data_IF_628256895014
#
_entry.id   IF_628256895014
#
_cell.length_a   1.000
_cell.length_b   1.000
_cell.length_c   1.000
_cell.angle_alpha   90.00
_cell.angle_beta   90.00
_cell.angle_gamma   90.00
#
_symmetry.space_group_name_H-M   'P 1'
#
loop_
_entity.id
_entity.type
_entity.pdbx_description
1 polymer ?
#
# COMPACT_ATOMS: atom_id res chain seq x y z
N UNK A 1 -22.71 -13.10 18.69
CA UNK A 1 -21.52 -13.60 19.43
C UNK A 1 -22.26 -12.81 20.83
N UNK A 2 -21.91 -13.57 21.98
CA UNK A 2 -22.36 -13.87 23.55
C UNK A 2 -21.60 -12.77 24.28
N UNK A 3 -20.49 -12.71 23.48
CA UNK A 3 -19.05 -11.67 24.67
C UNK A 3 -19.81 -10.66 24.87
N UNK A 4 -19.92 -9.70 26.06
CA UNK A 4 -20.07 -8.23 25.67
C UNK A 4 -19.03 -7.18 26.13
N UNK A 5 -18.01 -7.98 25.80
CA UNK A 5 -16.76 -6.99 25.18
C UNK A 5 -16.87 -6.93 23.32
N UNK A 6 -17.59 -7.72 22.90
CA UNK A 6 -17.66 -7.72 21.54
C UNK A 6 -18.62 -6.73 20.59
N UNK A 7 -18.18 -5.78 20.49
CA UNK A 7 -18.56 -4.64 19.32
C UNK A 7 -18.09 -4.90 17.75
N UNK A 8 -19.76 -4.43 17.17
CA UNK A 8 -19.54 -4.80 16.06
C UNK A 8 -19.94 -2.93 15.43
N UNK A 9 -19.37 -3.27 13.86
CA UNK A 9 -19.78 -2.03 13.02
C UNK A 9 -20.68 -2.61 12.03
N UNK A 10 -21.71 -2.38 11.27
CA UNK A 10 -22.06 -3.12 10.36
C UNK A 10 -22.36 -1.95 9.38
N UNK A 11 -21.90 -1.84 8.13
CA UNK A 11 -22.09 -1.20 6.84
C UNK A 11 -23.51 -1.22 6.31
N UNK A 12 -24.85 -0.70 6.47
CA UNK A 12 -25.75 -1.23 6.13
C UNK A 12 -26.11 -0.21 4.70
N UNK A 13 -25.45 0.52 4.16
CA UNK A 13 -25.66 1.84 3.18
C UNK A 13 -25.06 1.14 1.79
N UNK A 14 -25.28 1.73 0.75
CA UNK A 14 -25.47 1.03 -0.81
C UNK A 14 -23.58 1.09 -1.23
N UNK A 15 -23.04 2.01 -0.66
CA UNK A 15 -21.56 2.07 -0.65
C UNK A 15 -20.81 1.62 -0.03
N UNK A 16 -19.68 0.69 -0.66
CA UNK A 16 -18.85 0.12 0.03
C UNK A 16 -18.06 0.86 0.91
N UNK A 17 -17.89 1.09 2.11
CA UNK A 17 -17.20 1.59 3.23
C UNK A 17 -15.42 1.14 3.40
N UNK A 18 -15.58 -0.02 3.16
CA UNK A 18 -13.87 -0.38 3.06
C UNK A 18 -13.18 -0.71 4.56
N UNK A 19 -12.25 -1.40 4.32
CA UNK A 19 -11.13 -1.78 5.44
C UNK A 19 -10.86 -0.45 5.68
N UNK A 20 -10.06 0.58 5.16
CA UNK A 20 -9.65 2.03 5.49
C UNK A 20 -10.44 2.48 6.67
N UNK A 21 -11.79 2.99 6.20
CA UNK A 21 -12.53 3.81 7.02
C UNK A 21 -13.21 2.84 8.11
N UNK A 22 -13.48 1.35 8.10
CA UNK A 22 -14.12 0.37 9.04
C UNK A 22 -12.96 0.17 10.03
N UNK A 23 -11.89 0.09 9.51
CA UNK A 23 -10.40 -0.42 10.28
C UNK A 23 -10.57 1.08 12.07
N UNK A 24 -10.60 2.05 11.21
CA UNK A 24 -10.54 3.68 11.99
C UNK A 24 -11.75 3.46 12.80
N UNK A 25 -13.43 3.22 12.46
CA UNK A 25 -13.91 3.34 13.85
C UNK A 25 -14.05 2.52 14.40
N UNK A 26 -13.46 1.13 14.28
CA UNK A 26 -13.52 -0.24 15.13
C UNK A 26 -12.14 0.17 16.06
N UNK A 27 -10.91 1.18 15.48
CA UNK A 27 -9.99 1.59 16.32
C UNK A 27 -10.90 2.79 17.60
N UNK A 28 -11.51 3.69 16.99
CA UNK A 28 -12.48 4.72 17.66
C UNK A 28 -13.15 3.62 18.59
N UNK A 29 -13.89 3.31 18.62
CA UNK A 29 -14.75 2.42 19.66
C UNK A 29 -14.09 1.42 20.65
N UNK A 30 -12.59 0.98 20.34
CA UNK A 30 -12.48 0.60 21.59
C UNK A 30 -11.84 1.30 22.57
N UNK A 31 -11.92 0.24 23.32
CA UNK A 31 -11.68 0.47 25.10
C UNK A 31 -10.27 0.43 25.72
N UNK A 32 -9.31 -0.27 24.91
CA UNK A 32 -8.31 -0.72 25.27
C UNK A 32 -6.85 0.30 25.00
N UNK A 33 -6.05 0.21 25.39
CA UNK A 33 -4.80 1.16 25.00
C UNK A 33 -4.18 0.45 23.56
N UNK A 34 -4.07 -0.82 23.72
CA UNK A 34 -3.77 -1.17 22.58
C UNK A 34 -4.14 -1.38 21.68
N UNK A 35 -4.26 -1.79 20.24
CA UNK A 35 -5.52 -2.10 19.33
C UNK A 35 -4.25 -2.64 18.06
N UNK A 36 -5.28 -3.52 17.26
CA UNK A 36 -4.54 -4.67 16.28
C UNK A 36 -5.61 -4.44 15.25
N UNK A 37 -4.82 -4.31 13.69
CA UNK A 37 -5.41 -4.54 12.89
C UNK A 37 -5.48 -6.02 12.48
N UNK A 38 -6.59 -6.93 11.57
CA UNK A 38 -6.47 -8.13 11.94
C UNK A 38 -7.74 -7.96 11.05
N UNK A 39 -6.93 -9.25 10.18
CA UNK A 39 -7.69 -9.71 9.21
C UNK A 39 -9.23 -11.51 9.17
N UNK A 40 -9.95 -10.76 8.70
CA UNK A 40 -11.15 -12.00 8.96
C UNK A 40 -10.63 -13.35 8.34
N UNK A 41 -9.71 -13.38 7.38
CA UNK A 41 -8.75 -14.55 7.39
C UNK A 41 -7.74 -15.04 7.60
N UNK A 42 -7.29 -14.70 9.07
CA UNK A 42 -6.25 -15.03 10.03
C UNK A 42 -7.17 -16.17 11.28
N UNK A 43 -5.84 -16.21 11.54
CA UNK A 43 -6.36 -17.72 12.71
C UNK A 43 -4.73 -17.31 13.83
N UNK A 44 -5.31 -16.64 15.07
CA UNK A 44 -4.67 -16.04 15.86
C UNK A 44 -3.53 -17.30 16.87
N UNK A 45 -2.61 -18.07 16.47
CA UNK A 45 -1.94 -18.90 17.35
C UNK A 45 -1.83 -18.58 18.58
N UNK A 46 -1.43 -19.74 19.35
CA UNK A 46 -1.67 -19.51 20.81
C UNK A 46 -0.29 -19.02 20.78
N UNK A 47 -0.44 -17.83 22.57
CA UNK A 47 0.77 -17.09 22.15
C UNK A 47 1.55 -15.91 21.68
N UNK A 48 0.60 -15.75 20.43
CA UNK A 48 0.51 -15.18 19.59
C UNK A 48 0.61 -12.76 20.67
N UNK A 49 -0.47 -13.03 21.30
CA UNK A 49 -0.56 -11.83 21.87
C UNK A 49 0.58 -11.51 22.84
N UNK A 50 0.41 -12.76 23.94
CA UNK A 50 1.50 -12.04 24.63
C UNK A 50 2.79 -11.70 24.22
N UNK A 51 3.50 -12.68 23.00
CA UNK A 51 4.29 -12.34 22.33
C UNK A 51 4.48 -10.93 21.63
N UNK A 52 3.23 -10.39 21.32
CA UNK A 52 3.33 -8.76 20.70
C UNK A 52 3.27 -8.32 21.94
N UNK A 53 2.59 -7.99 23.51
CA UNK A 53 3.05 -7.18 24.31
C UNK A 53 3.77 -7.06 25.04
N UNK A 54 5.63 -8.07 24.84
CA UNK A 54 6.67 -8.46 25.06
C UNK A 54 7.45 -7.17 23.90
N UNK A 55 6.80 -6.48 23.24
CA UNK A 55 7.50 -5.99 22.24
C UNK A 55 6.52 -4.54 22.01
N UNK A 56 5.74 -4.29 22.58
CA UNK A 56 4.78 -3.08 22.28
C UNK A 56 5.57 -1.81 23.16
N UNK A 57 5.83 -0.83 22.47
CA UNK A 57 6.11 0.23 23.15
C UNK A 57 5.68 1.76 22.62
N UNK A 58 5.57 2.37 23.49
CA UNK A 58 5.24 3.60 22.29
C UNK A 58 6.21 3.97 20.95
N UNK A 59 5.76 4.90 19.77
CA UNK A 59 6.17 4.45 18.30
C UNK A 59 6.46 3.49 17.90
N UNK A 60 6.09 1.98 18.41
CA UNK A 60 6.39 0.51 17.98
C UNK A 60 5.28 0.33 17.53
N UNK A 61 5.57 -0.29 16.17
CA UNK A 61 4.27 -1.25 15.26
C UNK A 61 4.59 -2.33 15.25
N UNK A 62 3.79 -3.22 16.05
CA UNK A 62 4.58 -4.31 16.15
C UNK A 62 3.53 -5.98 15.37
N UNK A 63 3.85 -6.29 14.90
CA UNK A 63 3.42 -7.45 13.55
C UNK A 63 3.98 -9.07 13.99
N UNK A 64 2.94 -9.68 14.04
CA UNK A 64 3.12 -11.34 13.92
C UNK A 64 3.60 -11.70 12.70
N UNK A 65 4.54 -13.20 12.72
CA UNK A 65 4.91 -13.66 11.84
C UNK A 65 3.72 -14.42 11.28
N UNK A 66 3.65 -14.05 9.75
CA UNK A 66 2.78 -15.02 9.03
C UNK A 66 3.30 -16.96 9.11
N UNK A 67 2.28 -17.44 8.88
CA UNK A 67 2.08 -18.98 8.59
C UNK A 67 1.23 -18.55 7.50
N UNK A 68 1.19 -19.00 5.88
CA UNK A 68 0.67 -18.97 5.14
C UNK A 68 0.73 -20.32 3.96
N UNK A 69 -0.59 -20.36 3.04
CA UNK A 69 -0.36 -21.39 2.26
C UNK A 69 0.70 -20.97 0.73
N UNK A 70 0.94 -21.57 0.19
CA UNK A 70 2.09 -21.67 -0.76
C UNK A 70 1.35 -20.21 -2.08
N UNK A 71 0.50 -20.12 -1.59
CA UNK A 71 0.16 -18.88 -2.77
C UNK A 71 0.71 -17.83 -3.14
N UNK A 72 1.53 -17.18 -2.46
CA UNK A 72 2.35 -16.19 -2.84
C UNK A 72 3.76 -16.09 -2.74
N UNK A 73 5.00 -15.78 -3.65
CA UNK A 73 5.90 -15.89 -3.80
C UNK A 73 6.48 -16.12 -2.06
N UNK A 74 7.90 -16.87 -1.95
CA UNK A 74 8.66 -17.22 -0.83
C UNK A 74 9.32 -16.17 -0.54
N UNK A 75 9.16 -15.74 1.10
CA UNK A 75 9.92 -14.48 1.66
C UNK A 75 10.35 -14.42 2.54
N UNK A 76 11.61 -13.94 2.98
CA UNK A 76 12.17 -13.50 4.52
C UNK A 76 11.12 -13.27 5.63
N UNK A 77 9.87 -13.02 5.49
CA UNK A 77 9.18 -12.16 6.47
C UNK A 77 8.19 -13.26 6.76
N UNK A 78 8.05 -14.42 5.88
CA UNK A 78 6.92 -15.53 6.31
C UNK A 78 7.68 -16.88 6.10
N UNK A 79 6.41 -17.66 7.02
CA UNK A 79 7.01 -19.13 6.48
C UNK A 79 5.63 -20.00 5.87
N UNK A 80 6.10 -20.22 4.86
CA UNK A 80 4.90 -20.86 3.98
C UNK A 80 5.10 -22.38 4.46
N UNK A 81 3.70 -22.82 4.58
CA UNK A 81 3.29 -24.15 5.42
C UNK A 81 1.33 -24.02 4.50
N UNK A 82 1.18 -25.09 4.35
CA UNK A 82 -0.37 -25.20 4.13
C UNK A 82 -1.11 -26.32 5.15
N UNK A 83 -2.11 -25.54 6.00
CA UNK A 83 -3.44 -25.76 7.10
C UNK A 83 -4.55 -25.85 6.45
N UNK A 84 -4.82 -25.75 5.23
CA UNK A 84 -5.99 -25.25 4.59
C UNK A 84 -6.67 -23.64 3.94
N UNK A 85 -6.93 -24.07 2.90
CA UNK A 85 -7.08 -22.36 2.36
C UNK A 85 -8.88 -21.91 2.90
N UNK A 86 -9.29 -23.00 3.27
CA UNK A 86 -10.92 -22.19 3.81
C UNK A 86 -10.62 -23.04 4.99
N UNK A 87 -12.13 -22.22 5.76
CA UNK A 87 -12.28 -22.42 7.45
C UNK A 87 -12.40 -24.29 7.63
N UNK A 88 -12.83 -24.59 6.87
CA UNK A 88 -13.67 -25.96 6.94
C UNK A 88 -12.13 -27.27 6.90
N UNK A 89 -11.25 -27.28 5.83
CA UNK A 89 -9.92 -27.64 5.90
C UNK A 89 -9.30 -27.52 7.14
N UNK A 90 -8.79 -25.95 7.54
CA UNK A 90 -8.34 -25.61 8.89
C UNK A 90 -8.63 -26.02 10.00
N UNK A 91 -9.89 -26.26 9.99
CA UNK A 91 -10.50 -27.06 11.65
C UNK A 91 -10.13 -28.44 11.65
N UNK A 92 -9.48 -29.30 10.71
CA UNK A 92 -8.83 -30.50 10.39
C UNK A 92 -7.60 -30.75 11.00
N UNK A 93 -6.78 -29.49 10.36
CA UNK A 93 -5.34 -29.32 9.89
C UNK A 93 -4.91 -28.74 11.46
N UNK A 94 -5.90 -28.05 12.00
CA UNK A 94 -5.66 -27.00 13.48
C UNK A 94 -4.25 -27.68 14.00
N UNK A 95 -4.75 -28.89 15.00
CA UNK A 95 -3.85 -29.39 15.41
C UNK A 95 -2.22 -29.95 15.19
N UNK A 96 -1.84 -30.26 13.86
CA UNK A 96 -0.91 -30.05 12.86
C UNK A 96 -0.44 -28.90 12.88
N UNK A 97 -0.97 -27.82 12.82
CA UNK A 97 -0.07 -26.48 13.05
C UNK A 97 0.25 -26.11 14.31
N UNK A 98 -0.60 -26.20 15.38
CA UNK A 98 -0.29 -26.22 17.12
C UNK A 98 0.90 -26.82 17.17
N UNK A 99 0.84 -28.22 16.61
CA UNK A 99 2.31 -28.85 17.36
C UNK A 99 3.37 -28.21 16.66
N UNK A 100 3.58 -27.73 15.52
CA UNK A 100 4.45 -27.25 14.58
C UNK A 100 5.23 -25.66 15.32
N UNK A 101 4.40 -25.34 16.10
CA UNK A 101 4.61 -23.49 16.89
C UNK A 101 5.73 -23.72 17.63
N UNK A 102 5.82 -24.59 18.37
CA UNK A 102 6.92 -24.35 19.33
C UNK A 102 8.20 -24.70 18.34
N UNK A 103 8.42 -25.65 17.47
CA UNK A 103 9.90 -25.52 17.12
C UNK A 103 9.53 -24.12 15.84
N UNK A 104 8.83 -23.56 15.35
CA UNK A 104 9.25 -22.29 14.50
C UNK A 104 9.49 -21.30 15.39
N UNK A 105 9.60 -21.22 16.56
CA UNK A 105 9.94 -20.00 17.70
C UNK A 105 11.27 -19.88 17.15
N UNK A 106 11.99 -18.52 17.10
CA UNK A 106 13.44 -18.35 17.09
C UNK A 106 13.97 -17.71 17.87
N UNK A 107 13.33 -16.85 18.83
CA UNK A 107 13.76 -15.82 20.00
C UNK A 107 14.50 -14.66 19.45
N UNK A 108 13.49 -14.37 18.54
CA UNK A 108 14.10 -13.04 17.88
C UNK A 108 13.18 -11.81 16.95
N UNK A 109 13.22 -10.51 16.99
CA UNK A 109 12.70 -9.86 16.22
C UNK A 109 13.57 -9.65 14.69
N UNK A 110 12.29 -9.15 13.53
CA UNK A 110 13.07 -8.57 12.41
C UNK A 110 11.89 -6.99 12.53
N UNK A 111 12.81 -6.16 11.44
CA UNK A 111 11.92 -5.11 11.20
C UNK A 111 11.10 -4.83 10.24
N UNK A 112 10.13 -6.23 9.97
CA UNK A 112 9.08 -6.32 8.71
C UNK A 112 7.68 -5.55 9.64
N UNK A 113 6.66 -5.50 8.63
CA UNK A 113 5.83 -4.91 8.72
C UNK A 113 4.67 -5.77 8.06
N UNK A 114 3.56 -6.33 8.44
CA UNK A 114 2.30 -6.41 7.33
C UNK A 114 1.04 -6.96 8.62
N UNK A 115 0.47 -7.06 8.11
CA UNK A 115 -1.22 -7.80 8.89
C UNK A 115 -0.69 -9.30 9.40
N UNK A 116 -1.38 -9.04 10.48
CA UNK A 116 -1.75 -8.52 11.46
C UNK A 116 -0.74 -7.05 12.88
N UNK A 117 -1.52 -6.28 12.68
CA UNK A 117 -0.14 -5.95 13.53
C UNK A 117 -0.59 -4.61 14.34
N UNK A 118 -0.05 -4.24 15.19
CA UNK A 118 -0.88 -3.84 16.88
C UNK A 118 0.22 -2.29 17.46
N UNK A 119 -0.07 -1.44 18.11
CA UNK A 119 0.17 -0.44 18.51
C UNK A 119 -0.64 0.15 19.50
N UNK A 120 0.10 1.22 20.34
CA UNK A 120 -0.85 1.88 21.41
C UNK A 120 -2.03 2.56 20.33
N UNK A 121 -3.12 2.79 20.97
CA UNK A 121 -4.47 3.54 20.03
C UNK A 121 -3.71 5.08 20.01
N UNK A 122 -2.79 5.43 20.65
CA UNK A 122 -2.88 7.15 20.82
C UNK A 122 -1.48 7.53 19.74
N UNK A 123 -0.39 6.34 18.96
CA UNK A 123 0.09 6.11 18.38
C UNK A 123 -0.65 6.14 16.98
N UNK A 124 -1.74 5.25 16.54
CA UNK A 124 -2.64 5.36 15.78
C UNK A 124 -3.62 6.66 15.52
N UNK A 125 -4.06 6.80 16.35
CA UNK A 125 -4.53 7.89 16.40
C UNK A 125 -3.79 9.54 16.11
N UNK A 126 -2.45 9.43 16.53
CA UNK A 126 -1.10 10.57 16.02
C UNK A 126 -1.45 10.88 14.97
N UNK A 127 -1.01 9.36 14.23
CA UNK A 127 -1.15 10.09 12.85
C UNK A 127 -2.35 10.07 11.60
N UNK A 128 -3.37 10.35 12.53
CA UNK A 128 -4.94 10.48 12.16
C UNK A 128 -5.43 8.71 11.14
N UNK A 129 -4.88 7.58 11.63
CA UNK A 129 -5.43 6.64 11.16
C UNK A 129 -5.00 6.12 9.59
N UNK A 130 -5.72 5.22 8.76
CA UNK A 130 -6.00 5.02 7.60
C UNK A 130 -6.44 6.57 6.44
N UNK A 131 -5.73 6.42 5.14
CA UNK A 131 -6.15 7.77 4.40
C UNK A 131 -7.56 7.43 3.88
N UNK A 132 -8.47 8.24 3.61
CA UNK A 132 -9.95 7.39 2.92
C UNK A 132 -10.06 8.04 1.70
N UNK A 133 -8.44 8.40 1.05
CA UNK A 133 -8.41 8.50 0.13
C UNK A 133 -8.13 6.68 -0.61
N UNK A 134 -7.79 5.85 0.15
CA UNK A 134 -7.69 5.07 -0.58
C UNK A 134 -8.98 3.85 -0.30
N UNK A 135 -9.60 4.53 0.16
CA UNK A 135 -11.13 3.37 0.52
C UNK A 135 -11.69 3.23 -1.07
N UNK A 136 -12.37 2.21 -1.07
CA UNK A 136 -12.38 1.14 0.28
C UNK A 136 -11.42 0.10 0.45
N UNK A 137 -10.25 -0.01 -0.50
CA UNK A 137 -9.11 -1.03 -0.28
C UNK A 137 -8.13 -0.48 -1.46
N UNK A 138 -7.08 -1.01 -1.37
CA UNK A 138 -5.66 -1.02 -2.51
C UNK A 138 -4.98 0.32 -1.55
N UNK A 139 -3.42 -0.18 -1.58
CA UNK A 139 -2.59 0.89 -0.86
C UNK A 139 -2.65 1.21 0.59
N UNK A 140 -4.02 1.58 1.10
CA UNK A 140 -4.20 1.89 2.26
C UNK A 140 -2.80 1.50 3.31
N UNK A 141 -2.59 0.11 3.35
CA UNK A 141 -1.43 -0.78 4.22
C UNK A 141 -0.19 0.21 3.70
N UNK A 142 0.43 0.34 2.79
CA UNK A 142 1.56 1.20 2.65
C UNK A 142 1.26 2.35 2.54
N UNK A 143 0.61 3.20 2.56
CA UNK A 143 0.20 4.59 2.90
C UNK A 143 0.97 4.86 4.61
N UNK A 144 -0.29 3.82 5.54
CA UNK A 144 0.09 4.27 6.83
C UNK A 144 1.81 3.67 6.98
N UNK A 145 1.99 2.42 6.20
CA UNK A 145 3.28 2.42 6.72
C UNK A 145 4.40 3.45 6.59
N UNK A 146 4.32 3.95 5.13
CA UNK A 146 4.97 5.32 4.95
C UNK A 146 5.20 5.93 5.77
N UNK A 147 3.52 6.48 6.39
CA UNK A 147 3.53 7.63 7.54
C UNK A 147 3.79 7.37 9.09
N UNK A 148 4.12 6.09 9.27
CA UNK A 148 4.41 5.55 10.63
C UNK A 148 5.94 5.69 10.23
N UNK A 149 6.70 4.87 8.93
CA UNK A 149 8.02 4.99 9.09
C UNK A 149 8.89 6.69 8.96
N UNK A 150 8.20 7.66 8.10
CA UNK A 150 8.48 9.45 8.08
C UNK A 150 8.46 9.92 9.51
N UNK A 151 7.46 9.25 10.59
CA UNK A 151 7.29 9.75 11.96
C UNK A 151 8.25 9.23 13.06
N UNK A 152 9.12 8.08 12.01
CA UNK A 152 9.94 8.00 13.10
C UNK A 152 9.67 6.76 14.12
N UNK A 153 8.41 5.79 13.29
CA UNK A 153 7.67 4.67 14.27
C UNK A 153 8.77 3.60 13.89
N UNK A 154 9.07 2.67 14.90
CA UNK A 154 9.98 1.39 14.87
C UNK A 154 9.35 0.12 14.24
N UNK A 155 9.12 -0.72 13.63
CA UNK A 155 8.65 -1.93 13.35
C UNK A 155 9.23 -2.91 13.81
N UNK A 156 8.76 -3.63 14.40
CA UNK A 156 8.62 -4.66 14.93
C UNK A 156 8.03 -6.12 14.66
N UNK A 157 8.55 -7.32 13.91
CA UNK A 157 7.92 -8.38 13.54
C UNK A 157 8.65 -9.18 14.53
N UNK A 158 7.48 -10.04 15.52
CA UNK A 158 8.09 -11.29 16.62
C UNK A 158 8.13 -12.17 15.71
N UNK A 159 9.17 -12.92 15.85
CA UNK A 159 9.12 -14.96 15.25
C UNK A 159 8.88 -15.61 16.60
N UNK A 160 8.22 -15.14 17.76
CA UNK A 160 7.58 -16.45 18.26
C UNK A 160 6.12 -15.97 18.98
N UNK A 161 5.48 -14.99 18.12
CA UNK A 161 4.20 -14.86 17.52
C UNK A 161 3.98 -15.31 16.50
N UNK A 162 2.98 -15.98 15.93
CA UNK A 162 2.88 -16.49 14.73
C UNK A 162 0.77 -16.14 14.39
N UNK A 163 0.60 -16.20 13.39
CA UNK A 163 -0.54 -16.04 12.50
C UNK A 163 -1.02 -16.72 11.45
N UNK A 164 -1.77 -17.87 11.05
CA UNK A 164 -1.89 -18.23 10.45
C UNK A 164 -2.92 -17.65 9.22
N UNK A 165 -2.60 -17.25 8.06
CA UNK A 165 -3.42 -16.74 6.99
C UNK A 165 -3.85 -17.91 5.98
N UNK A 166 -4.78 -17.79 5.97
CA UNK A 166 -5.74 -18.33 4.63
C UNK A 166 -5.72 -17.67 3.30
N UNK A 167 -5.13 -16.66 3.08
CA UNK A 167 -5.43 -16.04 2.08
C UNK A 167 -6.41 -16.09 1.36
N UNK A 168 -6.49 -14.89 0.55
CA UNK A 168 -7.46 -14.48 -1.09
C UNK A 168 -9.09 -14.83 -0.88
N UNK A 169 -9.26 -14.40 0.23
CA UNK A 169 -10.65 -14.24 0.54
C UNK A 169 -11.18 -13.01 0.68
N UNK A 170 -10.56 -11.99 -0.12
CA UNK A 170 -11.11 -10.96 -0.65
C UNK A 170 -12.11 -10.64 -2.01
N UNK A 171 -12.40 -9.63 -2.39
CA UNK A 171 -13.22 -9.04 -3.58
C UNK A 171 -12.07 -9.40 -4.87
N UNK A 172 -10.60 -9.42 -4.91
CA UNK A 172 -9.52 -9.86 -5.66
C UNK A 172 -9.92 -10.59 -6.71
N UNK A 173 -10.03 -11.92 -6.18
CA UNK A 173 -10.52 -12.94 -7.28
C UNK A 173 -12.01 -13.63 -7.17
N UNK A 174 -12.33 -13.74 -8.39
CA UNK A 174 -13.89 -13.84 -8.18
C UNK A 174 -14.13 -15.80 -7.51
N UNK A 175 -13.26 -16.34 -7.23
CA UNK A 175 -13.84 -17.41 -6.88
C UNK A 175 -12.90 -17.82 -5.84
N UNK A 176 -11.46 -17.42 -5.46
CA UNK A 176 -10.32 -17.07 -4.23
C UNK A 176 -9.52 -18.44 -4.64
N UNK A 177 -8.91 -18.77 -3.71
CA UNK A 177 -7.71 -20.06 -4.08
C UNK A 177 -8.45 -21.04 -3.79
N UNK A 178 -7.87 -22.10 -5.03
CA UNK A 178 -7.97 -23.62 -4.79
C UNK A 178 -7.29 -24.38 -4.95
N UNK A 179 -7.59 -25.84 -4.90
CA UNK A 179 -6.64 -26.77 -5.18
C UNK A 179 -6.63 -27.83 -6.36
N UNK A 180 -5.19 -27.67 -7.17
CA UNK A 180 -5.37 -28.46 -8.02
C UNK A 180 -5.87 -30.23 -7.99
N UNK A 181 -5.97 -30.71 -8.58
CA UNK A 181 -5.81 -32.52 -7.88
C UNK A 181 -4.63 -33.03 -7.51
N UNK A 182 -3.11 -32.43 -7.70
CA UNK A 182 -2.17 -33.17 -6.86
C UNK A 182 -2.60 -32.36 -5.24
N UNK A 183 -3.68 -31.58 -5.29
CA UNK A 183 -3.89 -30.60 -3.83
C UNK A 183 -3.03 -29.72 -3.38
N UNK A 184 -2.14 -29.32 -4.46
CA UNK A 184 -1.36 -27.88 -4.47
C UNK A 184 -2.00 -26.53 -4.49
N UNK A 185 -2.45 -25.84 -3.89
CA UNK A 185 -3.09 -24.14 -3.80
C UNK A 185 -2.80 -23.63 -5.14
N UNK A 186 -3.38 -22.94 -5.70
CA UNK A 186 -2.94 -21.62 -6.86
C UNK A 186 -4.60 -20.67 -6.91
N UNK A 187 -4.14 -19.78 -7.20
CA UNK A 187 -5.49 -18.72 -7.70
C UNK A 187 -5.50 -18.95 -9.11
N UNK A 188 -6.56 -18.30 -9.50
CA UNK A 188 -6.78 -17.74 -10.38
C UNK A 188 -6.55 -16.80 -11.00
N UNK A 189 -5.84 -16.52 -12.30
CA UNK A 189 -5.18 -15.29 -12.65
C UNK A 189 -6.41 -14.13 -13.03
N UNK A 190 -7.40 -14.26 -12.97
CA UNK A 190 -8.32 -13.58 -13.13
C UNK A 190 -9.26 -12.77 -11.74
N UNK A 191 -8.77 -11.24 -11.93
CA UNK A 191 -9.12 -10.43 -10.96
C UNK A 191 -10.37 -10.27 -11.66
N UNK A 192 -11.30 -9.57 -10.61
CA UNK A 192 -12.37 -8.90 -10.77
C UNK A 192 -12.43 -7.38 -11.05
N UNK A 193 -13.20 -7.06 -12.25
CA UNK A 193 -13.23 -5.92 -13.12
C UNK A 193 -13.31 -4.79 -11.96
N UNK A 194 -14.30 -4.97 -10.51
CA UNK A 194 -14.17 -4.02 -9.20
C UNK A 194 -13.08 -3.97 -8.75
N UNK A 195 -12.28 -4.47 -8.84
CA UNK A 195 -10.73 -4.48 -8.00
C UNK A 195 -10.05 -3.85 -8.79
N UNK A 196 -9.66 -4.66 -10.06
CA UNK A 196 -9.40 -3.72 -10.95
C UNK A 196 -9.13 -2.58 -11.28
N UNK A 197 -10.40 -1.48 -11.05
CA UNK A 197 -10.76 -0.13 -11.40
C UNK A 197 -10.42 0.50 -9.86
N UNK A 198 -11.04 -0.25 -8.53
CA UNK A 198 -10.13 0.54 -7.45
C UNK A 198 -8.61 0.30 -7.20
N UNK A 199 -8.30 -1.26 -7.61
CA UNK A 199 -6.62 -1.12 -7.07
C UNK A 199 -6.00 0.11 -8.66
N UNK A 200 -6.72 0.76 -9.77
CA UNK A 200 -6.27 1.77 -10.73
C UNK A 200 -6.24 3.18 -10.02
N UNK A 201 -7.90 3.12 -9.71
CA UNK A 201 -7.72 4.49 -8.70
C UNK A 201 -6.92 4.68 -7.67
N UNK A 202 -6.51 3.96 -6.78
CA UNK A 202 -5.55 3.81 -5.85
C UNK A 202 -4.00 3.80 -6.46
N UNK A 203 -3.72 3.46 -6.93
CA UNK A 203 -2.36 3.84 -7.76
C UNK A 203 -2.14 4.97 -8.10
N UNK A 204 -3.05 5.38 -8.51
CA UNK A 204 -2.65 7.10 -9.15
C UNK A 204 -2.99 7.84 -8.10
N UNK A 205 -4.05 7.61 -7.15
CA UNK A 205 -3.81 8.54 -5.95
C UNK A 205 -2.44 8.29 -5.25
N UNK A 206 -2.17 7.03 -5.47
CA UNK A 206 -0.71 6.73 -4.18
C UNK A 206 0.20 7.70 -5.10
N UNK A 207 0.56 7.33 -6.59
CA UNK A 207 1.28 8.29 -7.20
C UNK A 207 1.49 10.07 -6.73
N UNK A 208 -0.43 10.41 -6.95
CA UNK A 208 -0.18 11.96 -6.21
C UNK A 208 0.55 11.94 -5.65
N UNK A 209 0.23 11.49 -4.10
CA UNK A 209 0.44 11.30 -2.96
C UNK A 209 2.24 11.49 -2.76
N UNK A 210 2.65 10.17 -3.26
CA UNK A 210 4.04 10.08 -3.30
C UNK A 210 5.02 10.19 -4.22
N UNK A 211 4.48 10.12 -5.14
CA UNK A 211 5.24 10.55 -6.07
C UNK A 211 6.16 8.75 -6.93
N UNK A 212 5.93 7.94 -6.36
CA UNK A 212 6.42 6.78 -6.77
C UNK A 212 5.07 5.38 -6.07
N UNK A 213 5.80 4.43 -6.98
CA UNK A 213 4.97 3.19 -6.30
C UNK A 213 5.48 2.79 -5.26
N UNK A 214 4.41 1.72 -4.51
CA UNK A 214 4.53 1.01 -3.30
C UNK A 214 5.76 0.21 -3.38
N UNK A 215 7.02 0.48 -2.43
CA UNK A 215 8.11 0.43 -2.48
C UNK A 215 8.12 -0.24 -1.04
N UNK A 216 9.27 -1.66 -0.55
CA UNK A 216 9.50 -2.22 0.55
C UNK A 216 10.74 -2.98 0.64
N UNK A 217 11.15 -3.37 1.35
CA UNK A 217 12.52 -4.49 1.16
C UNK A 217 12.02 -5.63 1.46
N UNK A 218 12.90 -6.94 1.62
CA UNK A 218 12.63 -8.05 1.05
C UNK A 218 11.71 -8.78 3.10
N UNK A 219 11.53 -7.42 3.84
CA UNK A 219 10.63 -7.77 4.94
C UNK A 219 9.32 -6.55 4.87
N UNK A 220 9.12 -6.54 4.19
CA UNK A 220 8.16 -5.58 3.99
C UNK A 220 7.97 -4.63 4.73
N UNK A 221 9.48 -4.22 5.01
CA UNK A 221 9.79 -2.44 5.65
C UNK A 221 9.40 -1.36 4.38
N UNK A 222 8.67 -0.34 4.52
CA UNK A 222 8.58 0.66 3.40
C UNK A 222 10.25 1.44 3.15
N UNK A 223 10.07 1.61 1.49
CA UNK A 223 10.72 2.20 1.25
C UNK A 223 10.02 3.74 0.79
N UNK A 224 10.70 4.72 1.75
CA UNK A 224 10.16 5.73 1.20
C UNK A 224 11.19 7.28 0.84
N UNK A 225 11.09 7.07 -0.71
CA UNK A 225 12.06 8.40 -1.22
C UNK A 225 11.93 9.47 -0.83
N UNK A 226 12.66 10.86 -1.21
CA UNK A 226 11.98 12.34 -0.98
C UNK A 226 11.19 12.20 -1.82
N UNK A 227 9.89 12.96 -1.36
CA UNK A 227 9.12 13.36 -2.59
C UNK A 227 9.39 14.89 -2.71
N UNK A 228 9.81 15.47 -4.06
CA UNK A 228 10.01 16.09 -4.80
C UNK A 228 8.60 17.01 -5.87
N UNK A 229 8.78 18.14 -5.64
CA UNK A 229 7.75 18.63 -5.96
C UNK A 229 7.81 18.86 -7.79
N UNK A 230 7.14 18.05 -8.53
CA UNK A 230 7.92 17.83 -10.13
C UNK A 230 6.75 18.33 -10.86
N UNK A 231 7.56 19.02 -11.90
CA UNK A 231 6.84 19.62 -13.18
C UNK A 231 7.30 19.27 -14.05
N UNK A 232 5.99 18.79 -14.91
CA UNK A 232 6.28 18.25 -16.60
C UNK A 232 5.69 19.38 -17.30
N UNK A 233 6.71 19.75 -18.21
CA UNK A 233 6.62 20.78 -19.51
C UNK A 233 6.47 19.79 -20.71
N UNK A 234 5.61 19.38 -20.72
CA UNK A 234 5.49 18.45 -22.56
C UNK A 234 4.38 18.71 -23.85
N UNK A 235 5.73 19.11 -24.99
CA UNK A 235 5.24 19.74 -26.22
C UNK A 235 4.96 18.45 -26.90
N UNK A 236 3.64 18.88 -27.97
CA UNK A 236 2.96 17.68 -28.83
C UNK A 236 2.52 17.13 -27.57
N UNK A 237 1.91 17.00 -27.09
CA UNK A 237 0.70 16.57 -25.68
C UNK A 237 -0.29 16.28 -26.60
N UNK A 238 -1.24 15.44 -26.06
CA UNK A 238 -2.38 14.99 -25.91
C UNK A 238 -3.10 13.68 -24.68
N UNK A 239 -4.74 14.00 -24.76
CA UNK A 239 -5.37 13.87 -24.33
C UNK A 239 -5.01 12.35 -23.15
N UNK A 240 -4.63 11.39 -23.92
CA UNK A 240 -4.19 10.11 -23.71
C UNK A 240 -2.94 10.43 -22.87
N UNK A 241 -1.60 11.20 -23.19
CA UNK A 241 -0.38 11.52 -22.45
C UNK A 241 -0.74 12.37 -20.91
N UNK A 242 -1.62 13.68 -21.14
CA UNK A 242 -2.29 14.03 -20.14
C UNK A 242 -2.65 12.53 -19.04
N UNK A 243 -3.91 11.90 -19.19
CA UNK A 243 -3.73 10.70 -17.95
C UNK A 243 -3.08 9.78 -18.17
N UNK A 244 -2.45 9.40 -19.05
CA UNK A 244 -0.81 9.06 -18.38
C UNK A 244 0.30 9.07 -17.47
N UNK A 245 0.42 10.82 -17.94
CA UNK A 245 1.40 11.55 -16.95
C UNK A 245 1.09 12.34 -15.87
N UNK A 246 -0.27 12.72 -15.78
CA UNK A 246 -0.51 13.46 -14.90
C UNK A 246 -0.27 13.10 -12.96
N UNK A 247 -0.81 11.59 -13.01
CA UNK A 247 -0.45 10.97 -11.56
C UNK A 247 1.26 11.08 -10.83
N UNK A 248 2.03 11.32 -12.23
CA UNK A 248 3.37 10.92 -11.63
C UNK A 248 4.02 12.38 -10.95
N UNK A 249 3.64 13.42 -11.02
CA UNK A 249 3.51 15.32 -10.94
C UNK A 249 2.98 15.79 -10.39
N UNK A 250 3.48 16.66 -9.98
CA UNK A 250 2.46 17.77 -8.70
C UNK A 250 1.80 18.55 -10.19
N UNK A 251 2.57 18.59 -11.64
CA UNK A 251 2.00 20.00 -11.61
C UNK A 251 2.50 19.61 -13.62
N UNK A 252 1.56 19.48 -14.24
CA UNK A 252 2.12 19.47 -15.68
C UNK A 252 1.18 20.41 -16.82
N UNK A 253 2.09 20.97 -17.54
CA UNK A 253 2.15 21.87 -19.21
C UNK A 253 2.12 21.02 -20.16
N UNK A 254 0.70 21.26 -20.84
CA UNK A 254 0.28 21.18 -22.01
C UNK A 254 -0.34 21.40 -22.75
N UNK A 255 0.18 22.16 -23.96
CA UNK A 255 -0.63 22.68 -24.66
C UNK A 255 -2.01 21.76 -25.64
N UNK A 256 -3.06 21.84 -25.02
CA UNK A 256 -4.38 21.00 -25.67
C UNK A 256 -5.38 21.97 -24.91
N UNK A 257 -6.56 21.40 -25.96
CA UNK A 257 -7.36 22.31 -26.63
C UNK A 257 -8.37 21.89 -24.82
N UNK A 258 -8.60 23.29 -24.14
CA UNK A 258 -9.67 23.20 -23.18
C UNK A 258 -10.96 22.17 -22.97
N UNK A 259 -11.56 21.75 -23.75
CA UNK A 259 -12.55 20.79 -23.89
C UNK A 259 -11.76 19.59 -23.63
N UNK A 260 -10.55 19.19 -23.82
CA UNK A 260 -9.68 17.70 -23.55
C UNK A 260 -9.56 17.87 -21.85
N UNK A 261 -8.98 19.18 -21.87
CA UNK A 261 -8.60 19.61 -20.02
C UNK A 261 -10.01 19.05 -19.62
N UNK A 262 -11.03 19.49 -19.49
CA UNK A 262 -11.88 19.44 -19.17
C UNK A 262 -12.99 18.30 -19.23
N UNK A 263 -12.96 17.63 -19.87
CA UNK A 263 -13.28 16.04 -20.15
C UNK A 263 -12.35 14.89 -18.90
N UNK A 264 -10.90 15.38 -18.82
CA UNK A 264 -9.92 14.57 -18.10
C UNK A 264 -10.61 15.04 -16.96
N UNK A 265 -10.77 16.34 -16.40
CA UNK A 265 -10.56 16.46 -15.08
C UNK A 265 -12.12 15.95 -14.57
N UNK A 266 -12.97 16.22 -15.12
CA UNK A 266 -14.56 16.06 -14.98
C UNK A 266 -14.34 14.18 -14.61
N UNK A 267 -13.93 13.69 -15.89
CA UNK A 267 -13.72 12.09 -15.61
C UNK A 267 -12.82 11.56 -14.48
N UNK A 268 -11.52 12.00 -13.83
CA UNK A 268 -11.03 11.79 -13.05
C UNK A 268 -11.42 12.55 -11.35
N UNK A 269 -11.87 13.78 -11.23
CA UNK A 269 -11.65 14.53 -10.20
C UNK A 269 -12.51 13.43 -9.22
N UNK A 270 -13.47 13.02 -9.76
CA UNK A 270 -14.75 12.16 -9.15
C UNK A 270 -13.35 11.14 -7.65
N UNK A 271 -12.93 10.30 -8.79
CA UNK A 271 -11.74 9.70 -7.88
C UNK A 271 -10.97 9.96 -7.16
N UNK A 272 -10.59 10.94 -6.72
CA UNK A 272 -9.10 12.20 -5.74
C UNK A 272 -10.10 12.90 -5.29
N UNK A 273 -9.22 13.17 -3.93
CA UNK A 273 -9.11 14.79 -3.31
C UNK A 273 -8.54 15.75 -3.87
N UNK A 274 -7.08 14.99 -4.83
CA UNK A 274 -6.38 15.95 -5.37
C UNK A 274 -6.98 17.21 -6.24
N UNK A 275 -6.93 18.68 -6.08
CA UNK A 275 -7.83 19.38 -7.46
C UNK A 275 -6.62 19.40 -8.26
N UNK A 276 -7.52 18.74 -9.56
CA UNK A 276 -6.87 18.64 -10.72
C UNK A 276 -6.39 19.86 -11.18
N UNK A 277 -7.45 20.59 -11.24
CA UNK A 277 -7.43 22.18 -11.87
C UNK A 277 -6.22 23.01 -11.32
N UNK A 278 -5.70 22.77 -10.43
CA UNK A 278 -4.62 23.18 -9.67
C UNK A 278 -3.48 22.76 -9.96
N UNK A 279 -3.46 21.42 -11.20
CA UNK A 279 -2.24 20.63 -11.30
C UNK A 279 -1.96 20.63 -12.65
N UNK A 280 -2.98 21.27 -13.39
CA UNK A 280 -2.93 21.13 -15.32
C UNK A 280 -2.68 22.82 -15.45
N UNK A 281 -1.62 22.93 -16.83
CA UNK A 281 -1.49 24.56 -17.20
C UNK A 281 -1.36 25.47 -16.03
N UNK A 282 -0.59 25.29 -14.91
CA UNK A 282 -0.22 26.62 -13.75
C UNK A 282 0.69 26.98 -14.03
N UNK A 283 0.80 27.83 -13.87
CA UNK A 283 2.73 28.61 -13.25
C UNK A 283 2.53 28.93 -11.91
N UNK A 284 3.64 27.56 -11.61
CA UNK A 284 4.35 27.71 -10.00
C UNK A 284 5.85 27.43 -10.20
N UNK A 285 6.74 27.65 -9.15
CA UNK A 285 7.99 27.36 -9.02
C UNK A 285 7.66 25.45 -8.63
N UNK A 286 8.67 25.01 -9.53
CA UNK A 286 8.86 23.14 -8.68
C UNK A 286 10.30 22.77 -7.86
N UNK A 287 9.85 22.22 -7.42
CA UNK A 287 11.68 21.94 -7.33
C UNK A 287 12.42 21.27 -8.02
N UNK A 288 11.83 20.61 -9.22
CA UNK A 288 12.16 19.99 -10.16
C UNK A 288 10.94 19.90 -11.95
N UNK A 289 11.90 20.32 -13.20
CA UNK A 289 11.22 20.83 -13.78
C UNK A 289 11.49 19.93 -14.92
N UNK A 290 10.96 19.14 -15.54
CA UNK A 290 11.24 18.49 -16.93
C UNK A 290 10.28 18.38 -18.21
N UNK A 291 11.60 18.70 -19.17
CA UNK A 291 10.75 19.27 -20.23
C UNK A 291 10.80 17.90 -21.48
N UNK A 292 10.16 17.39 -22.13
CA UNK A 292 9.90 16.56 -23.20
C UNK A 292 9.10 16.79 -24.36
N UNK A 293 9.56 16.31 -25.76
CA UNK A 293 8.34 16.38 -26.79
C UNK A 293 7.59 14.68 -26.33
N UNK A 294 6.20 15.23 -26.48
CA UNK A 294 5.72 13.68 -25.84
C UNK A 294 5.44 12.61 -26.95
N UNK A 295 5.88 13.33 -28.65
CA UNK A 295 5.75 12.05 -29.51
C UNK A 295 6.81 11.52 -29.48
N UNK A 296 8.17 11.72 -28.96
CA UNK A 296 9.44 10.74 -28.58
C UNK A 296 8.94 10.10 -27.48
N UNK A 297 8.00 10.03 -26.53
CA UNK A 297 8.07 9.26 -25.47
C UNK A 297 7.64 7.83 -25.63
N UNK A 298 8.53 7.26 -25.40
CA UNK A 298 9.01 5.12 -25.94
C UNK A 298 8.59 4.93 -24.56
N UNK A 299 8.53 3.46 -24.38
CA UNK A 299 8.58 2.30 -23.36
C UNK A 299 9.02 2.96 -22.61
N UNK A 300 10.57 2.76 -22.60
CA UNK A 300 11.85 3.14 -22.17
C UNK A 300 11.76 4.48 -21.22
N UNK A 301 11.59 6.02 -21.75
CA UNK A 301 11.34 6.58 -21.53
C UNK A 301 10.47 7.04 -20.23
N UNK A 302 9.24 6.47 -20.70
CA UNK A 302 8.19 6.38 -19.73
C UNK A 302 8.59 5.58 -18.24
N UNK A 303 9.20 4.32 -18.67
CA UNK A 303 10.13 3.54 -17.39
C UNK A 303 10.70 4.79 -16.57
N UNK A 304 11.22 5.53 -16.71
CA UNK A 304 12.46 6.52 -16.22
C UNK A 304 11.83 7.48 -15.53
N UNK A 305 10.22 7.61 -16.04
CA UNK A 305 9.21 8.50 -15.23
C UNK A 305 8.81 8.19 -14.32
N UNK A 306 8.54 6.43 -14.44
CA UNK A 306 7.74 5.31 -13.23
C UNK A 306 9.81 5.04 -12.04
N UNK A 307 10.75 5.45 -12.46
CA UNK A 307 11.72 5.47 -11.40
C UNK A 307 12.30 6.31 -11.38
N UNK A 308 11.45 7.41 -11.56
CA UNK A 308 12.09 9.07 -11.02
C UNK A 308 12.64 8.92 -9.81
N UNK A 309 11.46 9.31 -8.75
CA UNK A 309 12.13 8.55 -6.98
C UNK A 309 13.37 8.27 -6.78
N UNK A 310 13.74 7.35 -7.54
CA UNK A 310 15.07 6.49 -7.53
C UNK A 310 16.15 6.91 -7.78
N UNK A 311 15.36 7.48 -9.32
CA UNK A 311 17.39 7.98 -9.76
C UNK A 311 17.27 9.25 -8.88
N UNK A 312 16.43 10.06 -8.72
CA UNK A 312 16.64 10.92 -7.76
C UNK A 312 17.36 11.21 -5.95
N UNK A 313 17.00 9.67 -5.52
CA UNK A 313 17.45 9.66 -4.66
C UNK A 313 19.16 8.75 -4.68
N UNK A 314 18.91 7.97 -5.59
CA UNK A 314 20.30 7.31 -6.13
C UNK A 314 21.88 8.32 -6.39
N UNK A 315 21.09 9.50 -7.13
CA UNK A 315 22.07 10.44 -7.85
C UNK A 315 22.27 11.21 -6.90
N UNK A 316 24.00 11.93 -6.56
CA UNK A 316 24.06 12.97 -6.15
C UNK A 316 23.68 14.12 -6.67
N UNK A 317 22.51 14.10 -6.50
CA UNK A 317 21.81 15.85 -7.39
C UNK A 317 22.38 16.93 -6.92
N UNK A 318 22.96 17.68 -7.63
CA UNK A 318 22.90 18.94 -8.00
C UNK A 318 21.76 20.04 -8.23
N UNK A 319 21.91 21.44 -8.32
CA UNK A 319 21.29 22.44 -8.74
C UNK A 319 21.47 22.27 -10.22
N UNK A 320 20.87 22.58 -11.43
CA UNK A 320 21.22 22.66 -12.30
C UNK A 320 20.88 22.35 -13.17
N UNK A 321 20.77 22.11 -14.31
CA UNK A 321 20.50 21.49 -15.94
C UNK A 321 20.84 20.57 -16.16
N UNK A 322 20.37 19.05 -16.55
CA UNK A 322 20.49 18.10 -16.95
C UNK A 322 20.15 17.74 -18.11
N UNK A 323 20.42 16.77 -19.10
CA UNK A 323 19.78 16.25 -20.17
C UNK A 323 20.29 14.93 -19.94
N UNK A 324 18.88 13.78 -20.27
CA UNK A 324 18.99 12.16 -20.55
C UNK A 324 18.21 11.62 -21.36
N UNK A 325 18.63 11.06 -22.11
CA UNK A 325 17.39 10.56 -23.30
C UNK A 325 16.23 11.57 -23.51
N UNK A 326 15.09 11.68 -23.66
CA UNK A 326 14.35 12.58 -24.13
C UNK A 326 14.26 13.83 -23.39
N UNK A 327 14.76 13.59 -21.88
CA UNK A 327 14.32 14.53 -21.13
C UNK A 327 14.98 15.29 -20.90
N UNK A 328 15.41 16.80 -20.60
CA UNK A 328 15.90 18.33 -20.18
C UNK A 328 15.20 18.40 -18.74
N UNK A 329 16.24 18.21 -17.76
CA UNK A 329 15.64 18.03 -16.26
C UNK A 329 16.39 19.50 -15.76
N UNK A 330 15.86 20.36 -15.22
CA UNK A 330 15.92 21.37 -14.08
C UNK A 330 15.67 21.29 -12.91
N UNK A 331 16.51 20.97 -12.05
CA UNK A 331 16.86 20.89 -10.60
C UNK A 331 17.05 21.96 -9.89
N UNK A 332 15.76 22.45 -9.70
CA UNK A 332 15.75 24.21 -8.72
C UNK A 332 16.13 23.72 -7.63
N UNK A 333 16.07 23.00 -7.05
CA UNK A 333 15.69 22.71 -5.57
C UNK A 333 15.97 21.30 -5.07
N UNK A 334 17.34 20.91 -4.01
CA UNK A 334 17.44 19.54 -3.37
C UNK A 334 17.26 19.47 -2.15
N UNK A 335 16.22 18.86 -1.78
CA UNK A 335 15.36 18.11 -0.36
C UNK A 335 16.98 17.41 0.17
N UNK A 336 17.71 18.04 1.06
CA UNK A 336 18.13 16.98 2.30
C UNK A 336 17.58 16.52 3.61
#
# INVERSE_FOLDING_TARGET
VKDPNFKAIRNDGPTRLGHTILYDELVEIADTPIVGIYHADMYLCPGALESVLEHIKPKHVVSLTRIEPPLHPEGPEKILMDFGIEPEEFVKLEDELLNQIPSLKQGRTTEGIFAPWFLFKEDFTSINGHDPLFAPQSKEDTDIFNRFHLNGYKFVQTWDGFVYHMTCRGSRFADGAKRNPNGEVFMKNRETDEWLTQNNRSTRNFLRKWGHYCKHDSLMKPIVPPKYDVEFNVENGNGKLLEILEPWCDKIKMDLDDDIINKYIEKEQVDTDFDLRSRINVNTNSDIEIHFDGNKLTEYSYKLITELSTILESSEIEVGEFEFDIFRVNVNRVKT
#
